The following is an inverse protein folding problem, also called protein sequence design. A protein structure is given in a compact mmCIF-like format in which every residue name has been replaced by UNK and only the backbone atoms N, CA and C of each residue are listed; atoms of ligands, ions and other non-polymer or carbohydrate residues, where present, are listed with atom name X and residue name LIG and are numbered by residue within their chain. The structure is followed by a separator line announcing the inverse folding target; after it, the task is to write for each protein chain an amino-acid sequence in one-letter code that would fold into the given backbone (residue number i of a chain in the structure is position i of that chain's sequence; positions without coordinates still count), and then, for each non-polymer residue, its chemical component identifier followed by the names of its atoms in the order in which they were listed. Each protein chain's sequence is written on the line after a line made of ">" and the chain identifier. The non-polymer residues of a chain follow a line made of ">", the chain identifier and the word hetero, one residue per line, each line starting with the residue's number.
data_IF_811894788849
#
_entry.id   IF_811894788849
#
_cell.length_a   1.000
_cell.length_b   1.000
_cell.length_c   1.000
_cell.angle_alpha   90.00
_cell.angle_beta   90.00
_cell.angle_gamma   90.00
#
_symmetry.space_group_name_H-M   'P 1'
#
loop_
_entity.id
_entity.type
_entity.pdbx_description
1 polymer ?
#
# COMPACT_ATOMS: atom_id res chain seq x y z
N UNK A 1 12.61 10.72 3.90
CA UNK A 1 12.65 9.92 2.57
C UNK A 1 13.15 11.50 1.63
N UNK A 2 13.63 10.77 0.37
CA UNK A 2 13.61 11.70 -0.82
C UNK A 2 12.80 11.89 -1.32
N UNK A 3 13.03 13.29 -1.78
CA UNK A 3 11.66 13.86 -2.59
C UNK A 3 11.83 13.22 -4.60
N UNK A 4 11.99 12.50 -4.42
CA UNK A 4 11.77 11.28 -5.66
C UNK A 4 10.77 11.45 -6.29
N UNK A 5 11.15 12.24 -7.88
CA UNK A 5 9.88 11.93 -8.79
C UNK A 5 9.26 10.86 -9.17
N UNK A 6 7.81 10.81 -9.08
CA UNK A 6 7.35 9.33 -9.79
C UNK A 6 7.94 8.90 -11.25
N UNK A 7 8.06 7.93 -10.98
CA UNK A 7 8.87 7.47 -12.60
C UNK A 7 7.55 7.60 -13.37
N UNK A 8 7.91 7.59 -15.14
CA UNK A 8 6.81 7.37 -16.37
C UNK A 8 5.65 6.20 -15.81
N UNK A 9 4.73 6.14 -15.74
CA UNK A 9 3.85 5.18 -15.56
C UNK A 9 3.51 4.40 -16.69
N UNK A 10 3.53 3.32 -16.78
CA UNK A 10 2.74 2.31 -17.69
C UNK A 10 1.64 1.83 -17.46
N UNK A 11 0.75 2.91 -17.05
CA UNK A 11 -0.93 2.27 -18.01
C UNK A 11 -1.09 1.52 -18.49
N UNK A 12 -2.15 0.75 -18.27
CA UNK A 12 -3.00 -0.29 -18.72
C UNK A 12 -1.89 -1.51 -18.42
N UNK A 13 -0.64 -1.25 -17.65
CA UNK A 13 -0.17 -2.62 -17.29
C UNK A 13 -0.46 -3.74 -16.26
N UNK A 14 -0.52 -4.68 -16.31
CA UNK A 14 -1.14 -5.77 -15.24
C UNK A 14 -0.25 -5.34 -14.17
N UNK A 15 -1.05 -5.80 -12.68
CA UNK A 15 -0.44 -5.81 -11.12
C UNK A 15 0.28 -7.35 -11.32
N UNK A 16 1.24 -6.89 -10.88
CA UNK A 16 2.13 -8.21 -9.97
C UNK A 16 1.56 -8.66 -9.11
N UNK A 17 1.94 -9.88 -9.50
CA UNK A 17 0.94 -11.08 -8.17
C UNK A 17 1.95 -10.81 -6.54
N UNK A 18 1.43 -11.29 -5.91
CA UNK A 18 2.39 -11.32 -4.32
C UNK A 18 1.97 -12.10 -3.71
N UNK A 19 2.04 -13.08 -2.92
CA UNK A 19 1.50 -13.89 -1.66
C UNK A 19 2.65 -13.27 -0.03
N UNK A 20 2.46 -12.91 0.44
CA UNK A 20 2.59 -11.73 1.74
C UNK A 20 2.14 -11.99 3.00
N UNK A 21 2.98 -12.36 4.38
CA UNK A 21 1.76 -12.54 5.84
C UNK A 21 1.64 -11.40 6.22
N UNK A 22 0.27 -11.04 6.39
CA UNK A 22 -0.29 -9.85 6.96
C UNK A 22 -0.16 -9.81 8.26
N UNK A 23 -0.28 -8.49 8.85
CA UNK A 23 -0.31 -8.39 10.15
C UNK A 23 -1.61 -9.58 10.71
N UNK A 24 -2.62 -10.16 10.41
CA UNK A 24 -3.80 -10.88 10.81
C UNK A 24 -3.10 -12.24 10.88
N UNK A 25 -1.41 -12.64 10.58
CA UNK A 25 -0.51 -14.04 10.37
C UNK A 25 -1.43 -14.83 9.13
N UNK A 26 -1.91 -14.20 8.40
CA UNK A 26 -3.05 -14.99 7.34
C UNK A 26 -1.83 -14.35 5.88
N UNK A 27 -1.96 -15.61 4.93
CA UNK A 27 -0.85 -15.02 3.69
C UNK A 27 -1.77 -14.87 2.69
N UNK A 28 -1.57 -13.90 2.22
CA UNK A 28 -2.73 -12.84 1.04
C UNK A 28 -1.97 -12.55 0.11
N UNK A 29 -2.69 -13.09 -0.58
CA UNK A 29 -2.44 -12.71 -2.44
C UNK A 29 -3.36 -11.46 -3.18
N UNK A 30 -2.65 -11.27 -4.05
CA UNK A 30 -3.57 -10.42 -5.29
C UNK A 30 -4.32 -10.82 -5.02
N UNK A 31 -5.29 -12.02 -5.87
CA UNK A 31 -6.28 -12.22 -5.88
C UNK A 31 -7.14 -12.37 -4.48
N UNK A 32 -6.41 -12.24 -3.43
CA UNK A 32 -7.30 -11.99 -2.34
C UNK A 32 -7.53 -10.52 -2.10
N UNK A 33 -7.05 -9.53 -2.16
CA UNK A 33 -7.74 -8.50 -2.50
C UNK A 33 -7.87 -7.78 -3.51
N UNK A 34 -8.49 -8.26 -4.40
CA UNK A 34 -8.90 -7.56 -6.19
C UNK A 34 -10.08 -7.37 -5.19
N UNK A 35 -10.32 -6.03 -5.68
CA UNK A 35 -11.96 -5.19 -5.57
C UNK A 35 -12.40 -5.88 -6.84
N UNK A 36 -13.90 -5.61 -6.94
CA UNK A 36 -15.19 -5.89 -7.64
C UNK A 36 -14.98 -4.90 -8.66
N UNK A 37 -15.00 -3.54 -8.50
CA UNK A 37 -14.44 -2.70 -9.65
C UNK A 37 -13.13 -1.88 -9.26
N UNK A 38 -12.50 -2.08 -8.48
CA UNK A 38 -10.89 -1.81 -8.83
C UNK A 38 -9.94 -2.11 -7.27
N UNK A 39 -8.99 -1.88 -7.41
CA UNK A 39 -7.84 -2.60 -6.57
C UNK A 39 -6.76 -0.67 -6.40
N UNK A 40 -6.47 -0.72 -5.21
CA UNK A 40 -5.85 0.32 -4.55
C UNK A 40 -4.34 -0.75 -3.96
N UNK A 41 -3.27 -0.43 -4.11
CA UNK A 41 -2.11 -1.04 -3.48
C UNK A 41 -1.33 0.44 -3.25
N UNK A 42 -1.02 0.26 -1.63
CA UNK A 42 -0.28 1.29 -1.13
C UNK A 42 0.68 0.90 -0.25
N UNK A 43 2.12 1.23 -1.01
CA UNK A 43 3.82 0.98 0.12
C UNK A 43 3.31 2.13 0.69
N UNK A 44 3.36 1.91 2.08
CA UNK A 44 3.76 2.96 3.58
C UNK A 44 4.73 1.94 4.19
N UNK A 45 5.10 2.45 5.59
CA UNK A 45 5.56 2.58 6.38
C UNK A 45 5.34 3.24 8.02
N UNK A 46 5.56 2.44 8.94
CA UNK A 46 5.48 2.64 10.28
C UNK A 46 5.64 3.81 10.84
N UNK A 47 7.08 4.07 10.26
CA UNK A 47 7.92 5.39 10.48
C UNK A 47 8.11 6.34 10.10
N UNK A 48 7.33 6.62 8.33
CA UNK A 48 7.44 7.89 7.64
C UNK A 48 6.33 9.07 7.92
N UNK A 49 7.02 10.45 8.22
CA UNK A 49 6.57 11.08 8.88
C UNK A 49 5.01 11.81 7.84
N UNK A 50 5.31 11.64 6.62
CA UNK A 50 4.20 12.10 5.99
C UNK A 50 3.23 10.60 5.94
N UNK A 51 3.30 9.37 6.30
CA UNK A 51 2.36 8.43 6.19
C UNK A 51 1.81 8.37 7.68
N UNK A 52 2.46 9.01 8.53
CA UNK A 52 1.79 9.37 10.07
C UNK A 52 0.91 10.62 9.88
N UNK A 53 1.11 11.36 9.03
CA UNK A 53 0.57 13.01 9.73
C UNK A 53 -0.66 12.40 8.55
N UNK A 54 -1.13 11.47 7.34
CA UNK A 54 -2.05 11.66 6.31
C UNK A 54 -2.91 10.01 6.65
N UNK A 55 -2.27 9.05 7.63
CA UNK A 55 -2.97 7.78 7.83
C UNK A 55 -4.45 7.62 8.49
N UNK A 56 -4.79 8.50 9.04
CA UNK A 56 -5.91 8.78 9.53
C UNK A 56 -6.89 8.62 8.25
N UNK A 57 -6.70 9.91 7.34
CA UNK A 57 -7.53 10.09 6.25
C UNK A 57 -7.07 9.09 5.17
N UNK A 58 -6.31 8.61 5.24
CA UNK A 58 -6.25 7.44 4.55
C UNK A 58 -7.42 6.36 4.68
N UNK A 59 -7.32 5.84 5.76
CA UNK A 59 -8.03 4.90 6.19
C UNK A 59 -9.62 5.26 6.28
N UNK A 60 -9.93 6.48 6.44
CA UNK A 60 -11.53 7.07 5.84
C UNK A 60 -11.58 7.07 4.68
N UNK A 61 -10.60 7.34 3.68
CA UNK A 61 -10.42 7.11 1.96
C UNK A 61 -11.14 5.51 1.70
N UNK A 62 -10.19 4.83 2.19
CA UNK A 62 -10.27 2.83 2.61
C UNK A 62 -11.58 2.65 2.45
N UNK A 63 -12.25 3.22 3.62
CA UNK A 63 -13.77 3.07 4.10
C UNK A 63 -14.90 3.12 3.13
N UNK A 64 -14.22 4.61 2.60
CA UNK A 64 -15.62 4.94 1.51
C UNK A 64 -15.02 4.39 0.12
N UNK A 65 -13.98 3.89 -0.14
CA UNK A 65 -13.33 2.86 -1.46
C UNK A 65 -14.47 2.11 -1.30
N UNK A 66 -14.25 1.32 -0.06
CA UNK A 66 -14.82 -0.10 0.05
C UNK A 66 -16.36 -0.02 -0.39
N UNK A 67 -16.73 0.78 -0.28
CA UNK A 67 -18.24 0.74 -0.39
C UNK A 67 -18.62 0.89 -1.93
N UNK A 68 -17.49 1.17 -2.59
CA UNK A 68 -17.80 1.49 -3.66
C UNK A 68 -16.78 0.64 -4.67
N UNK A 69 -16.80 -0.62 -3.92
CA UNK A 69 -16.07 -1.62 -4.46
C UNK A 69 -15.10 -2.00 -4.82
N UNK A 70 -14.18 -0.73 -4.51
CA UNK A 70 -12.45 -1.01 -4.65
C UNK A 70 -12.28 -1.27 -3.18
N UNK A 71 -10.84 -2.71 -3.31
CA UNK A 71 -10.65 -2.96 -2.19
C UNK A 71 -9.12 -2.42 -1.63
N UNK A 72 -8.60 -2.46 -1.19
CA UNK A 72 -7.33 -1.27 -0.45
C UNK A 72 -6.12 -2.43 0.09
N UNK A 73 -4.87 -2.58 -0.26
CA UNK A 73 -3.90 -3.37 0.73
C UNK A 73 -2.89 -2.64 0.95
N UNK A 74 -2.07 -2.34 2.04
CA UNK A 74 -0.93 -1.81 2.33
C UNK A 74 0.06 -2.79 2.27
N UNK A 75 1.03 -2.69 2.06
CA UNK A 75 2.33 -3.40 1.87
C UNK A 75 4.02 -2.43 2.14
N UNK A 76 4.07 -2.86 3.55
CA UNK A 76 5.10 -2.26 4.08
C UNK A 76 6.92 -3.49 3.66
N UNK A 77 7.36 -2.42 2.80
CA UNK A 77 8.75 -3.14 2.17
C UNK A 77 9.99 -2.73 2.98
N UNK A 78 9.98 -1.38 3.77
CA UNK A 78 11.22 -1.12 4.47
C UNK A 78 12.28 -2.27 5.36
N UNK A 79 13.36 -1.97 5.00
CA UNK A 79 14.34 -2.85 5.90
C UNK A 79 14.15 -2.75 7.19
N UNK A 80 14.33 -3.69 7.79
CA UNK A 80 13.95 -3.71 9.24
C UNK A 80 15.01 -3.75 9.87
N UNK A 81 16.32 -4.09 9.42
CA UNK A 81 17.69 -3.74 10.08
C UNK A 81 18.14 -2.36 10.37
N UNK A 82 18.00 -1.65 9.12
CA UNK A 82 18.01 -0.11 9.66
C UNK A 82 16.83 0.71 9.41
N UNK A 83 15.86 0.23 10.45
CA UNK A 83 14.58 0.88 10.04
C UNK A 83 14.06 -0.05 11.22
N UNK A 84 14.08 -0.23 12.57
CA UNK A 84 13.51 -1.61 13.57
C UNK A 84 12.14 -1.03 13.64
N UNK A 85 11.55 0.14 13.32
CA UNK A 85 10.15 0.82 13.65
C UNK A 85 9.57 0.28 12.71
N UNK A 86 9.39 -0.47 11.71
CA UNK A 86 9.37 -1.34 10.62
C UNK A 86 8.77 -2.28 10.71
N UNK A 87 9.39 -2.80 12.28
CA UNK A 87 9.27 -4.38 12.35
C UNK A 87 7.74 -4.81 12.30
N UNK A 88 7.72 -6.53 12.06
CA UNK A 88 6.20 -7.09 11.59
C UNK A 88 5.73 -6.56 13.13
N UNK A 89 6.10 -6.80 14.63
CA UNK A 89 5.23 -6.26 15.53
C UNK A 89 4.94 -4.74 15.84
N UNK A 90 5.58 -4.07 15.35
CA UNK A 90 5.32 -2.43 15.16
C UNK A 90 4.32 -2.59 13.83
N UNK A 91 4.47 -2.90 13.11
CA UNK A 91 3.26 -3.07 11.68
C UNK A 91 1.69 -3.81 12.38
N UNK A 92 1.77 -4.41 13.46
CA UNK A 92 0.80 -5.04 14.14
C UNK A 92 0.39 -4.00 14.77
N UNK A 93 0.89 -3.15 15.54
CA UNK A 93 0.78 -2.11 16.51
C UNK A 93 0.18 -0.47 16.00
N UNK A 94 1.18 -0.49 14.69
CA UNK A 94 0.40 0.39 13.96
C UNK A 94 -0.98 0.26 13.21
N UNK A 95 -1.03 -0.99 12.66
CA UNK A 95 -2.76 -0.75 12.47
C UNK A 95 -3.37 -1.21 13.31
N UNK A 96 -3.13 -1.55 14.54
CA UNK A 96 -4.62 -1.49 15.46
C UNK A 96 -4.39 0.07 15.67
N UNK A 97 -3.38 0.81 16.17
CA UNK A 97 -3.67 1.88 16.60
C UNK A 97 -4.73 3.16 15.55
N UNK A 98 -4.37 2.32 14.27
CA UNK A 98 -4.91 3.40 13.58
C UNK A 98 -6.25 3.22 12.77
N UNK A 99 -6.66 1.48 13.13
CA UNK A 99 -7.97 1.21 13.06
C UNK A 99 -7.70 0.82 11.37
N UNK A 100 -6.77 0.35 10.92
CA UNK A 100 -7.02 -0.30 9.52
C UNK A 100 -8.12 -1.12 9.22
N UNK A 101 -8.84 -0.84 8.12
CA UNK A 101 -9.75 -1.42 7.43
C UNK A 101 -9.10 -2.23 6.41
N UNK A 102 -8.10 -2.50 6.12
CA UNK A 102 -7.43 -3.26 5.01
C UNK A 102 -6.51 -4.11 5.43
N UNK A 103 -6.25 -5.36 4.55
CA UNK A 103 -4.61 -5.78 4.90
C UNK A 103 -3.58 -5.09 5.23
N UNK A 104 -2.56 -5.48 6.01
CA UNK A 104 -1.30 -4.84 5.72
C UNK A 104 -0.21 -5.28 6.24
N UNK A 105 0.58 -6.09 4.79
CA UNK A 105 1.32 -6.96 4.28
C UNK A 105 3.24 -6.72 4.47
N UNK A 106 3.56 -7.85 4.97
CA UNK A 106 5.08 -7.71 5.06
C UNK A 106 5.87 -7.98 4.11
N UNK A 107 6.66 -7.19 3.29
CA UNK A 107 7.53 -7.68 2.67
C UNK A 107 8.82 -7.37 2.72
N UNK A 108 9.43 -8.78 3.56
CA UNK A 108 10.63 -8.24 3.71
C UNK A 108 11.56 -8.44 3.65
N UNK A 109 11.45 -9.12 2.07
CA UNK A 109 12.75 -9.00 1.26
C UNK A 109 12.73 -7.72 0.05
N UNK A 110 11.73 -7.31 0.04
CA UNK A 110 11.74 -5.70 -0.72
C UNK A 110 11.63 -6.31 -2.10
N UNK A 111 11.12 -7.40 -2.40
CA UNK A 111 10.94 -7.73 -3.86
C UNK A 111 9.83 -7.14 -4.52
N UNK A 112 8.35 -7.22 -3.47
CA UNK A 112 7.42 -6.87 -4.71
C UNK A 112 7.31 -5.05 -4.59
N UNK A 113 8.14 -4.68 -3.28
CA UNK A 113 8.24 -2.92 -3.84
C UNK A 113 8.72 -3.20 -4.97
N UNK A 114 10.02 -3.91 -5.36
CA UNK A 114 10.82 -3.48 -6.83
C UNK A 114 10.19 -4.37 -7.52
N UNK A 115 9.62 -5.01 -7.70
CA UNK A 115 8.30 -5.58 -8.74
C UNK A 115 8.03 -3.95 -9.54
N UNK A 116 6.84 -4.01 -8.54
CA UNK A 116 5.90 -2.10 -8.59
C UNK A 116 6.47 -1.47 -8.89
N UNK A 117 8.42 -1.01 -8.76
CA UNK A 117 9.08 -0.27 -9.11
C UNK A 117 8.68 1.12 -8.08
N UNK A 118 8.02 1.28 -6.95
CA UNK A 118 7.94 1.56 -6.01
C UNK A 118 9.12 2.49 -5.43
N UNK A 119 8.91 3.80 -4.88
CA UNK A 119 10.24 4.38 -5.21
C UNK A 119 9.94 5.73 -3.57
N UNK A 120 9.05 5.44 -3.10
CA UNK A 120 8.82 6.26 -2.36
C UNK A 120 7.54 5.88 -1.01
N UNK A 121 7.13 6.28 -0.01
CA UNK A 121 6.36 5.66 0.91
C UNK A 121 5.91 6.97 1.22
N UNK A 122 4.78 7.11 1.25
CA UNK A 122 3.67 6.74 0.54
C UNK A 122 3.63 6.64 -1.12
N UNK A 123 3.63 5.12 -1.34
CA UNK A 123 3.46 5.19 -3.15
C UNK A 123 2.08 4.42 -3.11
N UNK A 124 0.94 5.09 -3.95
CA UNK A 124 -0.11 4.59 -4.14
C UNK A 124 -0.39 4.15 -5.62
N UNK A 125 -1.06 3.03 -6.08
CA UNK A 125 -1.28 2.25 -7.32
C UNK A 125 -2.59 2.12 -7.59
N UNK A 126 -3.26 2.73 -8.27
CA UNK A 126 -4.70 2.28 -8.59
C UNK A 126 -5.10 1.72 -10.00
N UNK A 127 -5.54 0.39 -9.60
CA UNK A 127 -5.69 -0.69 -10.41
C UNK A 127 -7.43 -0.33 -10.79
N UNK A 128 -8.17 -0.54 -12.16
CA UNK A 128 -9.46 -1.10 -11.99
C UNK A 128 -9.60 -2.63 -12.16
N UNK A 129 -11.31 -3.17 -12.47
CA UNK A 129 -11.36 -4.39 -11.99
C UNK A 129 -10.32 -5.51 -12.67
N UNK A 130 -9.80 -5.24 -13.87
CA UNK A 130 -8.88 -6.14 -14.52
C UNK A 130 -7.34 -6.37 -14.32
N UNK A 131 -7.18 -5.26 -12.67
CA UNK A 131 -5.76 -5.12 -12.36
C UNK A 131 -4.98 -4.50 -13.58
N UNK A 132 -5.35 -3.61 -14.23
CA UNK A 132 -4.55 -2.73 -15.05
C UNK A 132 -4.39 -1.36 -14.79
N UNK A 133 -3.48 -1.18 -14.40
CA UNK A 133 -2.67 0.29 -14.05
C UNK A 133 -3.61 1.53 -14.20
N UNK A 134 -3.81 2.04 -13.48
CA UNK A 134 -5.25 3.32 -14.05
C UNK A 134 -4.37 4.69 -13.38
N UNK A 135 -3.74 4.84 -12.22
CA UNK A 135 -3.66 6.12 -11.28
C UNK A 135 -1.97 5.08 -10.81
N UNK A 136 -1.20 5.92 -10.11
CA UNK A 136 0.12 6.31 -9.73
C UNK A 136 0.28 7.44 -9.20
N UNK A 137 0.88 7.15 -7.67
CA UNK A 137 1.24 9.17 -7.24
C UNK A 137 1.38 9.02 -5.85
N UNK A 138 1.61 10.05 -5.24
CA UNK A 138 1.98 10.21 -3.74
C UNK A 138 0.42 10.96 -3.22
N UNK A 139 0.65 10.95 -2.12
CA UNK A 139 -0.69 11.47 -0.92
C UNK A 139 -0.70 13.15 -1.74
N UNK A 140 -0.08 13.81 -1.76
CA UNK A 140 -0.52 14.91 -2.56
C UNK A 140 -1.51 15.09 -3.17
N UNK A 141 -0.89 14.21 -4.50
CA UNK A 141 -1.66 13.78 -5.90
C UNK A 141 -2.93 13.42 -5.78
N UNK A 142 -3.15 12.24 -4.83
CA UNK A 142 -4.53 11.82 -4.34
C UNK A 142 -5.28 12.50 -4.09
N UNK A 143 -4.59 13.69 -2.89
CA UNK A 143 -5.65 14.65 -2.51
C UNK A 143 -6.17 15.48 -3.84
N UNK A 144 -5.57 15.80 -4.62
CA UNK A 144 -6.35 16.91 -5.85
C UNK A 144 -7.04 16.21 -6.89
N UNK A 145 -7.47 14.83 -6.24
CA UNK A 145 -8.47 14.25 -7.59
C UNK A 145 -9.89 14.38 -6.65
#
# INVERSE_FOLDING_TARGET
>A
MSLTKTPICDFGKKAENFKLNSTDNKIISLDDVKGKNGTLIMFICNHCPYVKAVIDDIVQDCKKLEKDGVKAVAVCSNDVKNYPEDSFDNMIKFSKNHNFNFPYLFDETQEIAKKYNAVCTPDFFGYNKNLELQYRGRIRELKDL
#
